data_IF_004299667533
#
_entry.id   IF_004299667533
#
_cell.length_a   1.000
_cell.length_b   1.000
_cell.length_c   1.000
_cell.angle_alpha   90.00
_cell.angle_beta   90.00
_cell.angle_gamma   90.00
#
_symmetry.space_group_name_H-M   'P 1'
#
loop_
_entity.id
_entity.type
_entity.pdbx_description
1 polymer ?
#
# COMPACT_ATOMS: atom_id res chain seq x y z
N UNK A 1 3.16 -4.97 9.08
CA UNK A 1 3.99 -2.94 8.81
C UNK A 1 3.08 -2.67 8.02
N UNK A 2 2.52 -1.54 8.29
CA UNK A 2 1.57 -0.82 7.85
C UNK A 2 2.26 0.45 7.38
N UNK A 3 1.73 0.95 6.15
CA UNK A 3 2.66 2.33 5.61
C UNK A 3 1.10 3.65 5.56
N UNK A 4 1.45 4.21 7.12
CA UNK A 4 0.87 5.47 7.36
C UNK A 4 0.07 6.24 6.66
N UNK A 5 1.35 6.49 5.95
CA UNK A 5 1.60 6.99 4.39
C UNK A 5 -0.01 7.47 3.65
N UNK A 6 -0.60 5.93 3.19
CA UNK A 6 -1.67 5.99 2.47
C UNK A 6 -3.32 6.13 3.34
N UNK A 7 -3.88 4.96 2.89
CA UNK A 7 -5.27 5.23 3.75
C UNK A 7 -5.40 5.86 5.26
N UNK A 8 -4.07 5.00 6.12
CA UNK A 8 -4.32 5.45 7.49
C UNK A 8 -3.94 6.98 7.88
N UNK A 9 -3.49 7.64 7.28
CA UNK A 9 -3.00 9.57 6.99
C UNK A 9 -4.03 10.15 6.23
N UNK A 10 -4.31 9.62 5.21
CA UNK A 10 -4.76 9.32 4.23
C UNK A 10 -5.48 11.41 3.34
N UNK A 11 -4.38 11.86 3.93
CA UNK A 11 -4.33 13.00 3.22
C UNK A 11 -2.88 13.55 2.72
N UNK A 12 -2.27 12.50 1.59
CA UNK A 12 -0.74 13.40 1.01
C UNK A 12 0.08 14.22 1.89
N UNK A 13 -0.22 14.46 3.50
CA UNK A 13 0.88 15.40 4.11
C UNK A 13 1.87 15.01 4.94
N UNK A 14 1.69 13.57 5.39
CA UNK A 14 2.97 13.02 6.44
C UNK A 14 3.05 11.75 5.57
N UNK A 15 4.78 11.51 6.05
CA UNK A 15 5.32 9.89 5.42
C UNK A 15 5.53 9.01 7.12
N UNK A 16 5.11 8.49 6.83
CA UNK A 16 4.88 7.36 8.17
C UNK A 16 4.58 6.03 7.93
N UNK A 17 5.17 5.14 8.88
CA UNK A 17 5.01 3.43 8.89
C UNK A 17 4.60 2.91 10.31
N UNK A 18 4.63 1.90 10.58
CA UNK A 18 4.26 1.08 11.81
C UNK A 18 4.29 -0.44 11.64
N UNK A 19 4.78 -0.85 12.73
CA UNK A 19 5.35 -2.34 12.92
C UNK A 19 4.24 -2.72 14.07
N UNK A 20 3.41 -3.49 13.97
CA UNK A 20 2.56 -4.17 14.74
C UNK A 20 3.26 -5.61 15.04
N UNK A 21 3.92 -6.21 15.81
CA UNK A 21 4.27 -7.47 16.44
C UNK A 21 3.45 -7.91 17.02
N UNK A 22 2.66 -9.58 16.50
CA UNK A 22 2.25 -10.37 17.41
C UNK A 22 2.50 -10.93 18.04
N UNK A 23 3.11 -10.88 18.52
CA UNK A 23 4.13 -11.96 19.53
C UNK A 23 3.81 -13.46 19.37
N UNK A 24 3.85 -13.88 18.63
CA UNK A 24 3.51 -15.31 18.64
C UNK A 24 4.22 -16.01 16.96
N UNK A 25 5.41 -15.62 16.75
CA UNK A 25 6.58 -16.33 16.04
C UNK A 25 7.84 -16.32 16.59
N UNK A 26 7.95 -17.55 16.10
CA UNK A 26 8.67 -18.84 16.77
C UNK A 26 10.69 -18.32 16.32
N UNK A 27 10.46 -17.41 16.57
CA UNK A 27 12.06 -16.95 15.98
C UNK A 27 13.18 -18.01 16.01
N UNK A 28 13.34 -19.10 16.81
CA UNK A 28 14.07 -19.97 17.15
C UNK A 28 13.74 -21.32 16.18
N UNK A 29 12.97 -20.84 15.75
CA UNK A 29 12.53 -22.52 14.43
C UNK A 29 13.24 -22.16 13.59
N UNK A 30 13.69 -21.74 12.52
CA UNK A 30 14.81 -21.72 11.16
C UNK A 30 15.79 -20.65 11.87
N UNK A 31 16.83 -20.81 12.41
CA UNK A 31 17.95 -19.51 13.23
C UNK A 31 18.90 -18.76 11.99
N UNK A 32 19.13 -20.39 11.06
CA UNK A 32 19.83 -20.21 10.19
C UNK A 32 19.27 -18.85 9.05
N UNK A 33 17.43 -18.56 8.85
CA UNK A 33 16.82 -18.49 8.23
C UNK A 33 16.72 -16.11 8.74
N UNK A 34 16.99 -16.51 9.71
CA UNK A 34 17.22 -14.95 10.40
C UNK A 34 18.34 -14.45 11.60
N UNK A 35 19.37 -14.74 10.87
CA UNK A 35 20.77 -14.47 11.40
C UNK A 35 20.43 -13.20 12.26
N UNK A 36 19.95 -12.35 11.88
CA UNK A 36 19.99 -10.97 12.67
C UNK A 36 19.27 -11.14 14.00
N UNK A 37 18.70 -12.25 14.45
CA UNK A 37 17.98 -12.44 15.60
C UNK A 37 18.78 -13.35 16.47
N UNK A 38 19.13 -14.57 15.85
CA UNK A 38 19.60 -15.81 16.26
C UNK A 38 21.21 -15.71 16.66
N UNK A 39 22.05 -14.32 15.78
CA UNK A 39 23.31 -14.24 16.39
C UNK A 39 23.98 -12.95 17.28
N UNK A 40 24.80 -13.25 18.23
CA UNK A 40 25.09 -12.71 19.14
C UNK A 40 25.33 -10.75 18.07
N UNK A 41 24.48 -9.85 19.11
CA UNK A 41 24.97 -8.69 18.53
C UNK A 41 26.00 -8.22 19.70
N UNK A 42 26.98 -8.28 18.89
CA UNK A 42 28.23 -7.08 19.95
C UNK A 42 28.09 -5.83 20.20
N UNK A 43 26.89 -5.52 19.60
CA UNK A 43 26.71 -3.98 19.73
C UNK A 43 25.99 -3.72 21.40
N UNK A 44 24.85 -5.44 22.03
CA UNK A 44 24.65 -5.46 22.71
C UNK A 44 25.22 -6.41 23.59
N UNK A 45 26.57 -6.73 24.19
CA UNK A 45 27.11 -7.61 25.35
C UNK A 45 26.84 -8.90 24.65
N UNK A 46 26.68 -9.22 22.94
CA UNK A 46 26.44 -10.77 22.60
C UNK A 46 24.92 -11.39 22.86
N UNK A 47 23.67 -10.58 22.94
CA UNK A 47 22.64 -10.41 22.95
C UNK A 47 21.95 -11.32 22.01
N UNK A 48 21.69 -12.30 22.00
CA UNK A 48 20.40 -13.19 21.09
C UNK A 48 19.70 -12.77 21.30
N UNK A 49 18.80 -11.96 20.09
CA UNK A 49 17.26 -11.00 20.26
C UNK A 49 16.31 -11.91 20.48
N UNK A 50 16.09 -13.16 20.19
CA UNK A 50 15.58 -14.09 20.47
C UNK A 50 15.40 -15.11 21.24
N UNK A 51 15.98 -15.29 21.77
CA UNK A 51 15.82 -15.73 23.42
C UNK A 51 15.72 -14.33 24.85
N UNK A 52 16.57 -13.84 24.52
CA UNK A 52 16.53 -12.66 25.55
C UNK A 52 15.44 -11.80 25.70
N UNK A 53 14.32 -11.78 24.34
CA UNK A 53 13.72 -10.86 24.49
C UNK A 53 12.90 -11.32 24.98
N UNK A 54 12.23 -12.63 24.51
CA UNK A 54 10.84 -13.71 25.10
C UNK A 54 11.09 -13.77 26.85
N UNK A 55 12.63 -13.67 26.81
CA UNK A 55 13.27 -13.97 28.80
C UNK A 55 12.68 -12.44 29.18
N UNK A 56 12.77 -11.28 29.00
CA UNK A 56 13.18 -10.57 29.60
C UNK A 56 11.40 -9.49 29.32
N UNK A 57 10.51 -9.78 28.70
CA UNK A 57 9.42 -9.22 28.30
C UNK A 57 8.15 -10.28 28.36
N UNK A 58 8.15 -11.91 28.41
CA UNK A 58 7.58 -12.84 27.99
C UNK A 58 6.59 -12.58 26.70
N UNK A 59 6.92 -12.48 26.04
CA UNK A 59 6.25 -12.44 24.57
C UNK A 59 7.44 -12.24 23.40
N UNK A 60 7.72 -13.26 22.54
CA UNK A 60 8.75 -13.12 21.62
C UNK A 60 8.36 -12.04 20.24
N UNK A 61 8.33 -10.77 20.66
CA UNK A 61 8.45 -9.81 20.06
C UNK A 61 9.61 -9.00 19.37
N UNK A 62 10.94 -9.87 19.23
CA UNK A 62 12.18 -9.80 19.46
C UNK A 62 12.31 -8.62 17.53
N UNK A 63 11.27 -8.73 16.63
CA UNK A 63 11.68 -7.48 15.54
C UNK A 63 10.97 -6.44 16.11
N UNK A 64 9.95 -6.23 16.89
CA UNK A 64 9.66 -4.84 17.17
C UNK A 64 10.77 -4.40 17.93
N UNK A 65 11.31 -5.35 18.92
CA UNK A 65 12.28 -4.31 20.07
C UNK A 65 13.50 -4.09 19.38
N UNK A 66 14.04 -4.92 18.78
CA UNK A 66 15.34 -4.94 17.79
C UNK A 66 15.04 -3.74 16.83
N UNK A 67 14.06 -3.51 15.76
CA UNK A 67 13.75 -2.93 15.02
C UNK A 67 13.89 -1.41 16.29
N UNK A 68 13.22 -1.17 17.23
CA UNK A 68 13.52 0.14 17.82
C UNK A 68 15.08 0.31 18.53
N UNK A 69 15.55 -0.64 19.03
CA UNK A 69 16.56 -0.39 20.02
C UNK A 69 17.98 -0.37 18.88
N UNK A 70 17.75 -1.29 17.59
CA UNK A 70 19.23 -1.36 16.89
C UNK A 70 18.76 -0.11 15.53
N UNK A 71 17.66 -0.16 15.49
CA UNK A 71 17.40 0.85 13.85
C UNK A 71 17.09 2.17 14.56
N UNK A 72 16.04 2.54 14.95
CA UNK A 72 15.62 3.51 15.35
C UNK A 72 16.30 4.22 16.40
N UNK A 73 16.93 3.46 17.37
CA UNK A 73 17.95 3.81 18.04
C UNK A 73 19.58 4.78 17.62
N UNK A 74 19.94 3.73 16.84
CA UNK A 74 21.46 3.95 16.31
C UNK A 74 21.52 4.78 15.10
N UNK A 75 20.68 4.58 14.60
CA UNK A 75 20.44 5.25 12.96
C UNK A 75 19.90 6.57 13.27
N UNK A 76 18.54 6.35 13.83
CA UNK A 76 17.43 7.61 14.68
C UNK A 76 16.50 7.90 13.08
N UNK A 77 15.71 6.93 12.63
CA UNK A 77 14.62 6.83 11.67
C UNK A 77 13.33 7.58 12.41
N UNK A 78 13.88 8.49 13.52
CA UNK A 78 12.28 8.56 14.50
C UNK A 78 11.27 9.37 13.50
N UNK A 79 10.32 9.49 13.99
CA UNK A 79 8.86 9.71 12.82
C UNK A 79 8.87 11.50 13.97
N UNK A 80 8.73 12.26 13.34
CA UNK A 80 8.42 13.42 13.66
C UNK A 80 7.26 13.51 14.61
N UNK A 81 7.19 14.11 15.68
CA UNK A 81 5.66 14.15 16.92
C UNK A 81 4.78 14.85 15.90
N UNK A 82 4.92 15.63 15.31
CA UNK A 82 4.00 16.72 14.21
C UNK A 82 3.26 15.54 12.95
N UNK A 83 4.26 14.25 12.77
CA UNK A 83 3.89 13.55 11.49
C UNK A 83 3.04 12.69 12.51
N UNK A 84 3.14 12.31 13.38
CA UNK A 84 2.41 10.89 14.17
C UNK A 84 1.31 11.69 14.55
N UNK A 85 1.44 13.34 15.03
CA UNK A 85 -0.32 13.82 15.52
C UNK A 85 -0.80 13.82 14.17
N UNK A 86 -0.65 14.06 12.97
CA UNK A 86 -1.61 14.04 11.88
C UNK A 86 -2.18 12.23 11.45
N UNK A 87 -1.29 11.86 11.54
CA UNK A 87 -1.23 10.41 11.07
C UNK A 87 -2.37 9.48 11.92
N UNK A 88 -2.26 10.10 13.83
CA UNK A 88 -3.72 9.65 14.45
C UNK A 88 -4.97 10.70 13.87
N UNK A 89 -4.76 11.77 14.12
CA UNK A 89 -5.72 12.82 13.07
C UNK A 89 -6.77 11.57 11.58
N UNK A 90 -5.97 10.99 10.93
CA UNK A 90 -6.38 10.25 9.99
C UNK A 90 -6.69 8.89 9.99
N UNK A 91 -6.09 8.16 11.63
CA UNK A 91 -6.92 7.24 11.90
C UNK A 91 -8.14 7.25 12.40
N UNK A 92 -8.76 8.49 13.61
CA UNK A 92 -9.80 8.44 13.95
C UNK A 92 -10.70 8.63 12.93
N UNK A 93 -10.32 8.90 11.45
CA UNK A 93 -11.78 9.66 10.43
C UNK A 93 -11.70 7.49 9.45
N UNK A 94 -10.79 7.14 9.70
CA UNK A 94 -10.12 5.83 8.81
C UNK A 94 -11.49 5.02 8.21
N UNK A 95 -12.19 4.80 9.16
CA UNK A 95 -13.43 4.15 8.92
C UNK A 95 -14.18 4.92 8.02
N UNK A 96 -14.71 5.81 8.12
CA UNK A 96 -15.59 7.09 7.66
C UNK A 96 -15.17 7.23 5.99
N UNK A 97 -13.87 7.50 6.08
CA UNK A 97 -12.87 7.83 4.91
C UNK A 97 -13.09 6.63 3.87
N UNK A 98 -12.70 5.41 4.37
CA UNK A 98 -12.31 4.40 3.67
C UNK A 98 -14.18 3.81 3.22
N UNK A 99 -15.01 3.81 4.05
CA UNK A 99 -16.52 3.73 3.51
C UNK A 99 -17.12 4.16 1.92
N UNK A 100 -16.48 5.51 2.15
CA UNK A 100 -17.05 6.65 1.01
C UNK A 100 -15.81 6.14 -0.08
N UNK A 101 -14.63 6.10 -0.16
CA UNK A 101 -13.67 5.60 -1.00
C UNK A 101 -14.26 4.67 -1.94
N UNK A 102 -14.95 3.08 -1.24
CA UNK A 102 -14.98 2.23 -1.86
C UNK A 102 -16.30 2.43 -2.44
N UNK A 103 -17.22 3.17 -1.44
CA UNK A 103 -18.61 3.51 -2.37
C UNK A 103 -18.41 4.13 -3.89
N UNK A 104 -17.29 5.20 -3.38
CA UNK A 104 -16.92 6.25 -4.95
C UNK A 104 -16.17 5.00 -5.99
N UNK A 105 -15.32 4.32 -5.62
CA UNK A 105 -14.48 3.35 -6.56
C UNK A 105 -15.58 2.05 -6.95
N UNK A 106 -16.39 1.48 -6.35
CA UNK A 106 -17.28 0.84 -7.38
C UNK A 106 -18.39 1.40 -8.16
N UNK A 107 -18.88 2.67 -7.74
CA UNK A 107 -19.67 3.51 -8.84
C UNK A 107 -18.62 4.00 -10.20
N UNK A 108 -17.33 4.44 -9.77
CA UNK A 108 -16.57 4.68 -11.09
C UNK A 108 -16.20 3.42 -11.69
N UNK A 109 -15.88 2.43 -11.61
CA UNK A 109 -15.90 1.15 -12.01
C UNK A 109 -16.67 0.67 -12.88
N UNK A 110 -18.23 0.67 -12.60
CA UNK A 110 -19.35 0.25 -12.44
C UNK A 110 -19.58 1.61 -14.10
N UNK A 111 -19.11 2.58 -13.99
CA UNK A 111 -19.26 3.42 -15.29
C UNK A 111 -18.19 3.21 -16.63
N UNK A 112 -17.22 3.28 -15.75
CA UNK A 112 -16.14 3.17 -16.62
C UNK A 112 -15.73 1.52 -17.44
N UNK A 113 -16.79 0.81 -17.11
CA UNK A 113 -16.82 -0.92 -17.83
C UNK A 113 -17.29 -0.38 -18.87
N UNK A 114 -18.75 0.47 -19.08
CA UNK A 114 -19.64 0.64 -20.66
C UNK A 114 -18.21 1.75 -21.40
N UNK A 115 -17.60 2.28 -20.97
CA UNK A 115 -17.18 3.31 -22.64
C UNK A 115 -16.40 2.66 -23.21
N UNK A 116 -16.46 2.51 -24.65
CA UNK A 116 -15.98 2.55 -25.63
C UNK A 116 -14.52 2.71 -26.01
N UNK A 117 -13.91 3.66 -25.20
CA UNK A 117 -12.36 3.62 -24.82
C UNK A 117 -11.55 2.63 -23.95
N UNK A 118 -12.28 2.41 -23.16
CA UNK A 118 -12.01 1.17 -22.00
C UNK A 118 -12.32 0.40 -22.24
N UNK A 119 -10.75 -0.86 -22.80
CA UNK A 119 -10.74 -2.10 -22.76
C UNK A 119 -10.89 -3.35 -21.60
N UNK A 120 -10.55 -2.56 -20.72
CA UNK A 120 -10.94 -3.75 -19.27
C UNK A 120 -11.06 -2.48 -18.12
N UNK A 121 -11.52 -3.08 -17.26
CA UNK A 121 -11.64 -2.18 -15.61
C UNK A 121 -11.14 -3.68 -15.06
N UNK A 122 -10.15 -3.27 -14.20
CA UNK A 122 -9.17 -4.10 -12.97
C UNK A 122 -10.07 -3.21 -12.05
N UNK A 123 -11.08 -4.05 -11.02
CA UNK A 123 -11.65 -3.88 -9.87
C UNK A 123 -11.85 -5.27 -9.16
N UNK A 124 -11.44 -5.32 -8.24
CA UNK A 124 -11.91 -6.84 -7.05
C UNK A 124 -13.55 -6.95 -7.24
N UNK A 125 -14.43 -6.08 -7.02
CA UNK A 125 -15.86 -6.23 -7.22
C UNK A 125 -16.14 -6.53 -8.90
N UNK A 126 -15.60 -6.33 -9.41
CA UNK A 126 -16.18 -6.80 -10.84
C UNK A 126 -15.66 -8.32 -11.54
N UNK A 127 -14.64 -8.44 -10.70
CA UNK A 127 -13.81 -10.01 -10.75
C UNK A 127 -15.36 -11.36 -11.14
N UNK A 128 -14.56 -11.89 -11.75
CA UNK A 128 -15.65 -13.09 -12.08
C UNK A 128 -14.93 -14.13 -12.26
N UNK A 129 -15.27 -15.86 -12.45
CA UNK A 129 -14.31 -16.91 -12.09
C UNK A 129 -13.08 -17.47 -11.28
N UNK A 130 -12.03 -17.49 -11.34
CA UNK A 130 -11.65 -18.37 -10.10
C UNK A 130 -11.07 -16.91 -9.53
N UNK A 131 -11.08 -15.52 -9.88
CA UNK A 131 -10.59 -14.66 -8.94
C UNK A 131 -11.95 -14.03 -7.90
N UNK A 132 -12.91 -14.52 -8.46
CA UNK A 132 -14.20 -13.93 -7.59
C UNK A 132 -14.21 -15.00 -6.34
N UNK A 133 -13.17 -16.74 -6.41
CA UNK A 133 -13.31 -16.99 -5.46
C UNK A 133 -12.31 -16.56 -3.97
N UNK A 134 -11.38 -15.87 -4.63
CA UNK A 134 -10.30 -15.49 -3.75
C UNK A 134 -10.86 -14.14 -3.25
N UNK A 135 -11.73 -13.13 -4.04
CA UNK A 135 -12.02 -11.73 -3.44
C UNK A 135 -13.44 -12.35 -2.38
N UNK A 136 -14.14 -13.55 -2.81
CA UNK A 136 -15.25 -13.78 -1.39
C UNK A 136 -14.31 -14.16 -0.23
N UNK A 137 -13.43 -14.74 -0.47
CA UNK A 137 -12.50 -15.18 0.49
C UNK A 137 -11.78 -14.10 1.57
N UNK A 138 -11.15 -13.19 0.64
CA UNK A 138 -10.49 -11.58 1.35
C UNK A 138 -10.99 -10.82 1.70
N UNK A 139 -11.75 -10.46 0.76
CA UNK A 139 -12.82 -9.40 0.77
C UNK A 139 -14.25 -8.76 1.46
N UNK A 140 -14.55 -8.79 2.31
CA UNK A 140 -15.42 -9.42 3.19
C UNK A 140 -16.61 -8.26 3.67
N UNK A 141 -15.31 -7.43 3.72
CA UNK A 141 -16.46 -6.00 3.85
C UNK A 141 -16.37 -4.43 2.92
N UNK A 142 -16.23 -5.10 1.46
CA UNK A 142 -16.00 -4.32 0.17
C UNK A 142 -14.65 -4.38 0.04
N UNK A 143 -14.50 -3.63 -1.50
CA UNK A 143 -13.59 -4.34 -2.32
C UNK A 143 -12.41 -3.09 -2.79
N UNK A 144 -12.01 -2.45 -1.79
CA UNK A 144 -11.20 -1.45 -1.46
C UNK A 144 -11.33 -0.17 -2.38
N UNK A 145 -10.65 0.83 -2.83
CA UNK A 145 -10.84 1.87 -3.59
C UNK A 145 -9.35 2.02 -4.82
N UNK A 146 -8.68 0.80 -5.53
CA UNK A 146 -7.60 1.37 -6.56
C UNK A 146 -8.79 0.65 -7.64
N UNK A 147 -9.19 1.29 -8.53
CA UNK A 147 -9.31 0.68 -9.68
C UNK A 147 -8.33 1.13 -10.77
N UNK A 148 -8.11 0.06 -11.30
CA UNK A 148 -7.42 -0.23 -12.70
C UNK A 148 -8.12 -0.05 -14.19
N UNK A 149 -7.43 0.67 -15.05
CA UNK A 149 -8.36 0.73 -16.45
C UNK A 149 -7.13 0.57 -17.51
N UNK A 150 -7.70 -0.37 -18.50
CA UNK A 150 -6.98 -0.31 -19.64
C UNK A 150 -7.36 0.17 -20.80
N UNK A 151 -6.84 1.12 -21.14
CA UNK A 151 -7.55 2.48 -22.25
C UNK A 151 -6.95 1.80 -23.94
N UNK A 152 -7.93 1.69 -24.77
CA UNK A 152 -7.09 1.79 -26.31
C UNK A 152 -6.53 2.16 -26.97
N UNK A 153 -5.90 2.21 -27.58
CA UNK A 153 -4.88 2.96 -28.11
C UNK A 153 -2.80 3.13 -27.01
N UNK A 154 -3.18 2.45 -26.45
CA UNK A 154 -2.12 2.47 -25.58
C UNK A 154 -1.21 3.74 -25.06
N UNK A 155 0.18 3.50 -24.72
CA UNK A 155 1.15 4.87 -24.55
C UNK A 155 0.19 5.81 -24.27
N UNK A 156 0.04 6.17 -25.69
CA UNK A 156 -0.57 8.18 -25.98
C UNK A 156 -2.06 8.03 -25.52
N UNK A 157 -2.46 6.95 -25.40
CA UNK A 157 -3.95 7.11 -25.10
C UNK A 157 -4.08 7.36 -23.54
N UNK A 158 -2.87 6.69 -22.49
CA UNK A 158 -2.78 6.78 -21.23
C UNK A 158 -2.31 8.56 -20.78
N UNK A 159 -1.31 8.98 -21.82
CA UNK A 159 -0.38 10.32 -21.32
C UNK A 159 -1.66 10.84 -22.17
N UNK A 160 -2.44 11.11 -22.73
CA UNK A 160 -3.62 12.40 -23.09
C UNK A 160 -4.48 11.74 -21.72
N UNK A 161 -5.01 11.06 -21.30
CA UNK A 161 -5.94 10.80 -20.66
C UNK A 161 -5.34 11.86 -19.37
N UNK A 162 -4.18 11.46 -18.86
CA UNK A 162 -3.53 12.07 -17.55
C UNK A 162 -3.33 13.22 -17.92
N UNK A 163 -3.03 13.92 -19.29
CA UNK A 163 -2.87 15.64 -19.59
C UNK A 163 -4.03 16.47 -19.69
N UNK A 164 -5.27 15.36 -19.59
CA UNK A 164 -6.70 16.33 -19.25
C UNK A 164 -7.49 16.06 -18.50
N UNK A 165 -6.71 15.54 -17.60
CA UNK A 165 -7.03 15.65 -15.59
C UNK A 165 -7.30 16.52 -15.39
N UNK A 166 -8.90 17.22 -14.56
CA UNK A 166 -9.02 18.59 -14.10
C UNK A 166 -9.07 18.14 -12.92
N UNK A 167 -9.68 17.50 -12.22
CA UNK A 167 -10.04 17.57 -10.78
C UNK A 167 -8.87 16.40 -10.15
N UNK A 168 -8.81 14.97 -10.78
CA UNK A 168 -7.79 13.86 -10.03
C UNK A 168 -7.26 14.33 -10.49
N UNK A 169 -5.97 14.38 -9.71
CA UNK A 169 -4.30 14.69 -9.83
C UNK A 169 -3.36 13.93 -9.82
N UNK A 170 -2.34 14.13 -10.64
CA UNK A 170 -1.79 13.54 -11.45
C UNK A 170 -0.55 12.86 -10.36
N UNK A 171 -0.35 11.73 -9.22
CA UNK A 171 0.42 11.34 -8.43
C UNK A 171 0.50 10.05 -8.19
N UNK A 172 1.41 9.22 -8.22
CA UNK A 172 2.06 8.19 -7.53
C UNK A 172 1.81 7.41 -6.77
N UNK A 173 0.85 8.18 -5.66
CA UNK A 173 0.25 7.81 -4.43
C UNK A 173 -1.29 6.98 -4.35
N UNK A 174 -1.74 6.55 -3.79
CA UNK A 174 -2.74 5.86 -2.96
C UNK A 174 -2.76 6.34 -1.91
N UNK A 175 -4.32 5.99 -1.68
CA UNK A 175 -5.43 6.25 0.08
C UNK A 175 -5.62 7.81 0.31
N UNK A 176 -5.18 8.77 -0.51
CA UNK A 176 -5.69 10.05 -0.08
C UNK A 176 -6.93 10.13 -0.06
N UNK A 177 -7.46 11.20 0.48
CA UNK A 177 -9.05 11.83 0.24
C UNK A 177 -9.20 12.38 -0.61
N UNK A 178 -8.42 12.70 -1.94
CA UNK A 178 -8.68 13.37 -3.16
C UNK A 178 -7.94 12.24 -4.15
N UNK A 179 -9.07 11.90 -4.94
CA UNK A 179 -8.85 11.45 -6.22
C UNK A 179 -7.78 11.23 -6.95
N UNK A 180 -6.46 10.43 -7.08
CA UNK A 180 -5.02 10.46 -7.45
C UNK A 180 -5.32 9.82 -8.78
N UNK A 181 -4.25 9.44 -10.16
CA UNK A 181 -4.40 8.89 -11.10
C UNK A 181 -2.90 9.26 -11.87
N UNK A 182 -2.51 7.82 -12.08
CA UNK A 182 -0.99 7.27 -12.36
C UNK A 182 -1.04 6.46 -14.14
N UNK A 183 -0.30 7.15 -14.59
CA UNK A 183 0.13 6.20 -15.98
C UNK A 183 1.07 5.55 -15.73
N UNK A 184 1.28 4.43 -15.25
CA UNK A 184 2.59 3.61 -14.60
C UNK A 184 3.44 3.52 -15.83
N UNK A 185 3.03 3.42 -17.26
CA UNK A 185 4.05 2.83 -18.42
C UNK A 185 5.04 3.95 -18.65
N UNK A 186 4.68 5.42 -18.52
CA UNK A 186 5.30 7.15 -19.02
C UNK A 186 5.43 7.09 -17.46
N UNK A 187 5.63 6.89 -16.23
CA UNK A 187 6.49 7.42 -15.47
C UNK A 187 6.66 6.38 -14.39
N UNK A 188 5.96 5.80 -13.43
CA UNK A 188 7.13 4.67 -12.58
C UNK A 188 7.76 3.94 -13.14
N UNK A 189 7.30 3.05 -14.16
CA UNK A 189 8.22 2.39 -15.08
C UNK A 189 8.48 2.40 -15.99
N UNK A 190 8.91 3.77 -16.54
CA UNK A 190 9.41 4.40 -17.81
C UNK A 190 10.93 3.69 -17.67
N UNK A 191 11.55 3.59 -16.94
CA UNK A 191 13.10 3.23 -17.02
C UNK A 191 13.09 1.67 -17.67
N UNK A 192 12.10 0.95 -17.50
CA UNK A 192 11.64 -0.22 -18.09
C UNK A 192 11.61 -0.23 -19.31
N UNK A 193 12.38 -1.33 -19.99
CA UNK A 193 11.87 -1.96 -21.79
C UNK A 193 9.95 -2.11 -21.57
N UNK A 194 9.82 -2.09 -22.82
CA UNK A 194 8.02 -2.51 -22.70
C UNK A 194 8.04 -4.19 -22.78
N UNK A 195 9.00 -4.95 -22.89
CA UNK A 195 8.67 -6.55 -22.43
C UNK A 195 8.90 -6.68 -21.10
N UNK A 196 10.14 -5.52 -19.99
CA UNK A 196 10.07 -5.65 -18.72
C UNK A 196 8.58 -4.91 -18.38
N UNK A 197 8.03 -4.17 -18.35
CA UNK A 197 7.17 -3.46 -18.50
C UNK A 197 5.67 -4.51 -18.28
N UNK A 198 5.64 -5.39 -18.80
CA UNK A 198 4.64 -6.30 -19.34
C UNK A 198 4.82 -7.02 -18.35
N UNK A 199 5.78 -7.64 -18.03
CA UNK A 199 5.90 -9.04 -16.85
C UNK A 199 6.26 -8.50 -15.73
N UNK A 200 6.12 -7.03 -15.57
CA UNK A 200 5.75 -6.42 -14.40
C UNK A 200 3.85 -6.19 -14.11
N UNK A 201 3.61 -6.70 -14.92
CA UNK A 201 1.89 -6.50 -15.01
C UNK A 201 1.81 -4.81 -15.80
N UNK A 202 2.72 -3.99 -15.86
CA UNK A 202 2.14 -3.10 -16.19
C UNK A 202 2.07 -2.92 -18.10
N UNK A 203 0.55 -2.65 -18.49
CA UNK A 203 0.14 -2.64 -19.90
C UNK A 203 0.28 -1.17 -20.49
N UNK A 204 0.44 -1.31 -21.51
CA UNK A 204 0.90 0.30 -22.54
C UNK A 204 -0.25 1.24 -22.33
N UNK A 205 -1.61 0.83 -22.46
CA UNK A 205 -2.69 1.78 -21.98
C UNK A 205 -3.19 1.62 -20.42
N UNK A 206 -2.32 1.08 -19.43
CA UNK A 206 -2.52 1.02 -17.93
C UNK A 206 -2.82 2.52 -17.24
N UNK A 207 -3.70 2.84 -17.06
CA UNK A 207 -4.04 3.77 -15.49
C UNK A 207 -4.71 3.45 -14.29
N UNK A 208 -4.09 3.58 -13.50
CA UNK A 208 -4.17 3.32 -12.24
C UNK A 208 -4.88 4.77 -11.38
N UNK A 209 -6.01 4.49 -10.89
CA UNK A 209 -6.88 5.54 -10.08
C UNK A 209 -6.82 5.12 -8.55
N UNK A 210 -6.50 6.24 -7.93
CA UNK A 210 -6.68 5.54 -6.33
C UNK A 210 -7.78 6.56 -5.96
N UNK A 211 -8.97 6.05 -5.97
CA UNK A 211 -10.47 6.81 -6.19
C UNK A 211 -10.72 7.50 -4.30
N UNK A 212 -10.75 8.76 -4.26
CA UNK A 212 -11.32 9.72 -3.13
C UNK A 212 -12.45 9.60 -2.61
N UNK A 213 -12.71 10.67 -1.83
CA UNK A 213 -13.66 11.36 -1.30
C UNK A 213 -14.47 12.12 -1.28
N UNK A 214 -14.05 12.19 -2.58
CA UNK A 214 -14.91 13.52 -3.56
C UNK A 214 -16.51 13.22 -3.61
N UNK A 215 -17.80 13.73 -4.30
CA UNK A 215 -18.64 14.03 -4.10
C UNK A 215 -18.69 13.10 -5.50
N UNK A 216 -19.36 12.02 -5.75
CA UNK A 216 -19.94 11.58 -7.01
C UNK A 216 -20.52 11.93 -8.12
#
# INVERSE_FOLDING_TARGET
IHSLTKFIGGHGTSIGGIIVDGGNFNWLENPEQQPNFNLPDGSYHGAVWASVVPEALGAPIAFAIRARVVLLRDIGPALSPFNAFQLIQGLETLHLRFCKHQENATKIANHLKNKKEIEAVIYPGLFSGPEKILVDKYFTSGHGALVGIELKGGVDAGRKFIDKLKLIYHVANIGDARTLAIHPASTTHSQLSAAEQLKAGVTPGYVRLSVGIEHI
#
